data_IF_926039786591
#
_entry.id   IF_926039786591
#
_cell.length_a   1.000
_cell.length_b   1.000
_cell.length_c   1.000
_cell.angle_alpha   90.00
_cell.angle_beta   90.00
_cell.angle_gamma   90.00
#
_symmetry.space_group_name_H-M   'P 1'
#
loop_
_entity.id
_entity.type
_entity.pdbx_description
1 polymer ?
#
# COMPACT_ATOMS: atom_id res chain seq x y z
N UNK A 1 -1.63 -16.97 -13.09
CA UNK A 1 -1.50 -15.56 -13.67
C UNK A 1 -0.35 -14.85 -13.36
N UNK A 2 0.59 -14.33 -13.75
CA UNK A 2 1.18 -12.68 -13.66
C UNK A 2 0.26 -12.19 -13.28
N UNK A 3 0.85 -11.39 -12.22
CA UNK A 3 -0.43 -9.80 -11.79
C UNK A 3 0.72 -8.70 -11.90
N UNK A 4 1.82 -8.72 -11.68
CA UNK A 4 3.42 -7.98 -11.42
C UNK A 4 4.21 -8.37 -12.38
N UNK A 5 4.93 -8.26 -13.18
CA UNK A 5 5.86 -8.39 -14.33
C UNK A 5 7.06 -7.18 -14.57
N UNK A 6 8.34 -7.36 -14.05
CA UNK A 6 8.80 -6.41 -13.86
C UNK A 6 10.10 -6.55 -14.83
N UNK A 7 10.63 -6.39 -16.18
CA UNK A 7 11.71 -6.69 -17.06
C UNK A 7 12.62 -5.11 -17.28
N UNK A 8 13.71 -5.63 -16.53
CA UNK A 8 15.12 -5.16 -16.84
C UNK A 8 14.93 -3.65 -16.26
N UNK A 9 14.41 -3.16 -15.06
CA UNK A 9 13.98 -2.00 -14.48
C UNK A 9 15.31 -1.22 -14.34
N UNK A 10 15.58 -0.43 -14.49
CA UNK A 10 16.35 0.62 -14.31
C UNK A 10 15.88 2.29 -14.37
N UNK A 11 15.57 2.23 -12.97
CA UNK A 11 15.59 3.58 -12.39
C UNK A 11 16.13 4.43 -11.66
N UNK A 12 16.22 5.88 -11.45
CA UNK A 12 16.41 6.82 -10.37
C UNK A 12 16.24 7.65 -10.00
N UNK A 13 16.67 8.73 -8.96
CA UNK A 13 16.09 10.38 -8.46
C UNK A 13 17.70 10.94 -9.00
N UNK A 14 17.29 12.10 -9.39
CA UNK A 14 17.96 13.16 -9.93
C UNK A 14 19.22 12.84 -10.89
N UNK A 15 18.67 11.75 -11.74
CA UNK A 15 19.96 11.36 -12.77
C UNK A 15 21.01 10.28 -11.98
N UNK A 16 20.58 10.32 -10.90
CA UNK A 16 21.57 8.53 -10.38
C UNK A 16 20.53 7.56 -10.19
N UNK A 17 21.28 6.56 -11.12
CA UNK A 17 20.49 5.25 -10.82
C UNK A 17 20.68 4.86 -9.45
N UNK A 18 19.54 3.88 -9.49
CA UNK A 18 19.25 3.22 -7.85
C UNK A 18 18.90 1.65 -8.36
N UNK A 19 18.41 1.91 -9.32
CA UNK A 19 18.17 0.72 -9.49
C UNK A 19 18.48 -0.20 -10.83
N UNK A 20 19.05 -1.36 -11.08
CA UNK A 20 19.96 -1.84 -11.83
C UNK A 20 19.00 -2.80 -12.53
N UNK A 21 19.19 -3.11 -13.86
CA UNK A 21 18.24 -4.64 -14.63
C UNK A 21 17.72 -5.78 -13.71
N UNK A 22 16.41 -4.55 -13.13
CA UNK A 22 15.81 -5.59 -11.55
C UNK A 22 14.51 -6.20 -12.61
N UNK A 23 14.08 -8.02 -12.64
CA UNK A 23 13.41 -8.27 -12.85
C UNK A 23 12.68 -8.69 -11.54
N UNK A 24 11.33 -8.77 -11.66
CA UNK A 24 10.47 -9.23 -10.78
C UNK A 24 9.04 -9.88 -11.41
N UNK A 25 9.01 -10.97 -11.14
CA UNK A 25 7.59 -11.77 -11.09
C UNK A 25 6.56 -11.88 -9.75
N UNK A 26 5.47 -11.28 -9.85
CA UNK A 26 4.91 -12.13 -8.44
C UNK A 26 3.31 -12.15 -9.37
N UNK A 27 2.62 -13.57 -9.06
CA UNK A 27 1.48 -13.97 -9.75
C UNK A 27 0.01 -13.42 -8.54
N UNK A 28 -0.86 -13.54 -9.12
CA UNK A 28 -1.93 -13.14 -8.11
C UNK A 28 -2.13 -14.22 -7.08
N UNK A 29 -2.61 -13.81 -5.96
CA UNK A 29 -2.44 -14.35 -4.46
C UNK A 29 -1.31 -14.27 -3.90
N UNK A 30 0.22 -14.16 -4.52
CA UNK A 30 1.33 -14.35 -3.60
C UNK A 30 1.62 -13.44 -2.96
N UNK A 31 2.50 -13.66 -1.76
CA UNK A 31 3.42 -13.10 -0.96
C UNK A 31 4.64 -13.51 -1.26
N UNK A 32 5.05 -12.05 -1.84
CA UNK A 32 6.77 -11.74 -1.38
C UNK A 32 6.87 -10.98 -0.47
N UNK A 33 8.20 -11.25 0.15
CA UNK A 33 8.99 -10.40 1.25
C UNK A 33 10.14 -9.99 0.30
N UNK A 34 10.81 -8.62 0.17
CA UNK A 34 11.48 -8.37 0.13
C UNK A 34 12.84 -7.68 1.14
N UNK A 35 13.77 -8.22 1.36
CA UNK A 35 14.50 -7.75 2.48
C UNK A 35 16.09 -7.71 2.07
N UNK A 36 16.87 -6.60 2.23
CA UNK A 36 18.04 -6.41 2.57
C UNK A 36 18.68 -5.05 3.14
N UNK A 37 19.88 -4.74 2.73
CA UNK A 37 20.41 -3.72 4.10
C UNK A 37 20.13 -2.19 3.63
N UNK A 38 19.68 -1.33 4.79
CA UNK A 38 19.48 0.06 4.07
C UNK A 38 20.38 0.47 3.09
N UNK A 39 19.28 1.22 2.21
CA UNK A 39 20.30 1.91 0.88
C UNK A 39 20.50 1.10 -0.42
N UNK A 40 19.45 -0.48 -0.33
CA UNK A 40 19.29 -1.30 -1.23
C UNK A 40 18.77 -1.03 -2.15
N UNK A 41 17.71 0.31 -2.35
CA UNK A 41 16.89 0.60 -3.46
C UNK A 41 15.29 -0.02 -2.58
N UNK A 42 15.10 -0.63 -2.10
CA UNK A 42 14.03 -0.98 -1.46
C UNK A 42 12.69 -0.70 -1.94
N UNK A 43 12.75 0.76 -0.89
CA UNK A 43 11.73 1.27 -1.16
C UNK A 43 11.51 2.36 -2.41
N UNK A 44 12.66 2.32 -3.08
CA UNK A 44 12.66 3.19 -4.42
C UNK A 44 12.27 2.01 -5.58
N UNK A 45 12.01 0.66 -5.15
CA UNK A 45 11.34 -0.12 -5.88
C UNK A 45 10.50 -0.06 -5.68
N UNK A 46 9.35 -0.03 -4.99
CA UNK A 46 8.31 0.43 -4.16
C UNK A 46 7.56 1.44 -5.16
N UNK A 47 8.29 2.66 -5.03
CA UNK A 47 8.18 3.70 -5.26
C UNK A 47 7.87 4.07 -6.85
N UNK A 48 8.99 3.05 -7.56
CA UNK A 48 8.90 3.08 -8.76
C UNK A 48 7.68 2.31 -9.90
N UNK A 49 7.45 1.43 -8.86
CA UNK A 49 6.34 0.04 -9.17
C UNK A 49 4.74 1.64 -9.27
N UNK A 50 5.06 2.42 -8.16
CA UNK A 50 3.92 3.05 -8.06
C UNK A 50 3.96 4.30 -8.96
N UNK A 51 5.06 4.37 -9.90
CA UNK A 51 5.08 5.79 -10.35
C UNK A 51 4.91 7.67 -9.71
N UNK A 52 5.65 7.08 -8.85
CA UNK A 52 5.93 8.32 -7.81
C UNK A 52 7.19 8.99 -8.82
N UNK A 53 6.71 10.35 -9.33
CA UNK A 53 7.14 11.43 -10.06
C UNK A 53 8.88 11.94 -9.69
N UNK A 54 9.32 11.60 -8.58
CA UNK A 54 10.86 11.47 -8.12
C UNK A 54 11.57 10.50 -8.43
N UNK A 55 10.79 9.37 -8.68
CA UNK A 55 11.73 8.52 -9.31
C UNK A 55 11.36 7.89 -10.95
N UNK A 56 12.30 8.61 -11.96
CA UNK A 56 12.55 8.27 -12.93
C UNK A 56 12.85 7.01 -13.60
N UNK A 57 11.71 6.02 -14.19
CA UNK A 57 11.94 4.67 -14.91
C UNK A 57 13.22 5.27 -16.43
N UNK A 58 13.90 4.70 -16.30
CA UNK A 58 15.41 5.02 -17.70
C UNK A 58 15.11 3.81 -18.47
N UNK A 59 14.63 2.90 -18.03
CA UNK A 59 14.05 2.04 -18.94
C UNK A 59 13.99 0.14 -18.57
N UNK A 60 13.35 0.06 -19.08
CA UNK A 60 12.80 -1.89 -18.89
C UNK A 60 11.27 -1.43 -19.06
N UNK A 61 10.39 -2.41 -18.49
CA UNK A 61 8.63 -2.50 -18.59
C UNK A 61 8.11 -3.13 -17.50
N UNK A 62 7.09 -2.26 -16.80
CA UNK A 62 6.33 -2.57 -15.42
C UNK A 62 4.70 -3.01 -16.50
N UNK A 63 4.50 -4.40 -16.37
CA UNK A 63 3.16 -5.17 -16.30
C UNK A 63 2.16 -5.20 -15.52
N UNK A 64 1.38 -4.52 -15.14
CA UNK A 64 0.61 -4.86 -14.24
C UNK A 64 -0.59 -5.47 -14.82
N UNK A 65 -1.52 -6.25 -14.33
CA UNK A 65 -2.53 -7.08 -14.63
C UNK A 65 -2.76 -7.49 -16.11
N UNK A 66 -1.58 -7.22 -16.95
CA UNK A 66 -1.74 -7.67 -18.37
C UNK A 66 -1.36 -6.76 -18.84
N UNK A 67 -1.43 -5.26 -17.98
CA UNK A 67 -1.09 -4.44 -19.05
C UNK A 67 0.01 -3.55 -18.76
N UNK A 68 0.68 -2.84 -19.91
CA UNK A 68 1.79 -1.66 -19.61
C UNK A 68 1.50 -0.92 -18.80
N UNK A 69 1.99 -0.49 -17.86
CA UNK A 69 1.57 0.72 -16.88
C UNK A 69 3.14 1.47 -16.83
N UNK A 70 4.19 1.32 -17.89
CA UNK A 70 5.64 1.98 -17.53
C UNK A 70 5.49 3.72 -17.21
N UNK A 71 4.10 4.30 -18.01
CA UNK A 71 4.48 5.29 -18.72
C UNK A 71 3.46 5.99 -18.21
N UNK A 72 2.12 5.25 -16.88
CA UNK A 72 1.31 5.42 -16.56
C UNK A 72 1.19 6.07 -14.88
N UNK A 73 0.21 7.49 -14.61
CA UNK A 73 0.78 7.79 -13.35
C UNK A 73 -0.05 7.39 -12.55
N UNK A 74 0.74 8.00 -11.03
CA UNK A 74 0.47 7.30 -9.82
C UNK A 74 -0.98 7.10 -9.56
N UNK A 75 -2.06 8.10 -10.14
CA UNK A 75 -3.33 7.69 -9.68
C UNK A 75 -3.96 6.85 -10.75
N UNK A 76 -3.55 6.39 -12.04
CA UNK A 76 -4.14 5.49 -12.80
C UNK A 76 -3.40 4.19 -11.98
N UNK A 77 -2.22 3.94 -11.82
CA UNK A 77 -2.24 3.15 -11.23
C UNK A 77 -2.67 2.93 -9.89
N UNK A 78 -3.15 3.74 -9.21
CA UNK A 78 -3.99 3.17 -8.01
C UNK A 78 -5.37 3.01 -8.19
N UNK A 79 -6.17 3.45 -9.70
CA UNK A 79 -7.25 2.49 -9.91
C UNK A 79 -7.37 1.45 -10.20
N UNK A 80 -6.16 1.29 -11.06
CA UNK A 80 -5.56 -0.19 -11.66
C UNK A 80 -5.34 -1.22 -10.64
N UNK A 81 -5.40 -0.70 -9.65
CA UNK A 81 -5.57 -2.00 -7.83
C UNK A 81 -4.11 -2.24 -7.61
N UNK A 82 -3.19 -0.80 -7.80
CA UNK A 82 -1.37 -1.07 -6.90
C UNK A 82 -2.33 -0.12 -5.72
N UNK A 83 -1.63 -0.45 -4.63
CA UNK A 83 -1.62 0.18 -3.10
C UNK A 83 0.12 0.20 -2.64
N UNK A 84 0.62 1.66 -2.69
CA UNK A 84 1.55 1.83 -1.59
C UNK A 84 1.47 2.33 -0.12
N UNK A 85 1.33 1.38 0.70
CA UNK A 85 2.05 2.13 2.40
C UNK A 85 2.86 3.12 2.33
N UNK A 86 3.26 3.93 3.07
CA UNK A 86 4.12 5.11 3.04
C UNK A 86 5.46 4.79 4.24
N UNK A 87 6.25 4.85 4.34
CA UNK A 87 7.26 4.75 5.33
C UNK A 87 6.68 5.96 6.90
N UNK A 88 6.60 7.20 5.79
CA UNK A 88 5.57 8.22 6.93
C UNK A 88 4.62 8.65 6.02
N UNK A 89 3.32 7.85 6.73
CA UNK A 89 2.34 8.50 6.42
C UNK A 89 1.73 9.96 6.45
N UNK A 90 1.49 10.95 5.26
CA UNK A 90 0.98 12.40 5.63
C UNK A 90 -0.04 12.72 5.90
N UNK A 91 0.15 13.62 6.92
CA UNK A 91 -0.97 14.58 7.15
C UNK A 91 -1.75 15.38 6.39
N UNK A 92 -2.98 14.94 6.76
CA UNK A 92 -3.85 15.41 5.60
C UNK A 92 -4.83 16.49 6.25
N UNK A 93 -5.08 17.85 7.01
CA UNK A 93 -5.89 18.33 7.46
C UNK A 93 -6.98 19.08 6.50
N UNK A 94 -8.14 19.11 7.00
CA UNK A 94 -9.71 19.45 6.49
C UNK A 94 -10.31 17.93 5.66
N UNK A 95 -9.95 16.81 5.60
CA UNK A 95 -10.30 16.23 5.12
C UNK A 95 -9.98 14.61 6.06
N UNK A 96 -11.29 14.35 6.90
CA UNK A 96 -11.67 13.07 7.67
C UNK A 96 -11.15 11.69 6.82
N UNK A 97 -10.92 11.10 7.62
CA UNK A 97 -10.68 9.51 7.24
C UNK A 97 -11.63 9.07 6.17
N UNK A 98 -12.93 9.40 6.82
CA UNK A 98 -13.97 8.54 6.01
C UNK A 98 -14.29 9.35 4.88
N UNK A 99 -13.73 10.50 5.10
CA UNK A 99 -14.66 10.92 3.54
C UNK A 99 -13.27 11.19 2.76
N UNK A 100 -12.05 10.22 2.89
CA UNK A 100 -10.60 10.22 1.92
C UNK A 100 -11.02 8.40 1.70
N UNK A 101 -11.88 8.03 2.59
CA UNK A 101 -11.38 6.28 2.37
C UNK A 101 -12.84 6.09 1.23
N UNK A 102 -13.78 7.00 1.44
CA UNK A 102 -15.57 6.97 0.64
C UNK A 102 -14.93 7.16 -0.69
N UNK A 103 -14.40 8.69 -0.60
CA UNK A 103 -13.71 9.54 -1.97
C UNK A 103 -12.85 8.41 -3.06
N UNK A 104 -12.08 8.04 -2.20
CA UNK A 104 -10.86 7.09 -2.79
C UNK A 104 -11.62 5.50 -3.57
N UNK A 105 -12.83 4.89 -2.45
CA UNK A 105 -13.37 3.75 -3.35
C UNK A 105 -14.66 4.49 -4.87
N UNK A 106 -14.96 5.57 -4.43
CA UNK A 106 -15.69 6.24 -5.79
C UNK A 106 -14.75 6.53 -6.64
N UNK A 107 -13.97 6.88 -6.47
CA UNK A 107 -12.42 7.09 -7.90
C UNK A 107 -12.34 5.85 -8.35
N UNK A 108 -12.03 4.78 -7.60
CA UNK A 108 -10.94 3.25 -7.53
C UNK A 108 -12.91 2.63 -8.38
N UNK A 109 -14.00 2.45 -8.23
CA UNK A 109 -14.87 1.94 -8.44
C UNK A 109 -15.75 2.46 -9.74
N UNK A 110 -15.72 3.72 -9.89
CA UNK A 110 -16.61 4.56 -10.82
C UNK A 110 -17.82 4.86 -10.03
N UNK A 111 -18.25 3.84 -9.50
CA UNK A 111 -19.86 4.12 -8.70
C UNK A 111 -19.74 5.17 -7.56
N UNK A 112 -21.42 5.51 -7.25
CA UNK A 112 -21.78 5.79 -5.83
C UNK A 112 -21.68 4.58 -4.60
N UNK A 113 -20.82 4.94 -3.59
CA UNK A 113 -20.43 4.75 -2.36
C UNK A 113 -21.91 4.28 -1.69
N UNK A 114 -22.97 3.21 -1.64
CA UNK A 114 -23.87 2.93 -0.95
C UNK A 114 -23.36 3.33 0.62
N UNK A 115 -24.01 4.29 1.37
CA UNK A 115 -23.27 4.73 2.91
C UNK A 115 -23.82 3.99 3.81
N UNK A 116 -24.96 3.55 3.58
CA UNK A 116 -24.91 2.29 4.78
C UNK A 116 -24.06 1.16 4.71
N UNK A 117 -23.88 0.61 3.63
CA UNK A 117 -22.93 -0.22 3.60
C UNK A 117 -21.25 -0.45 3.78
N UNK A 118 -20.85 1.10 3.12
CA UNK A 118 -19.61 1.67 3.65
C UNK A 118 -19.46 1.70 5.21
N UNK A 119 -20.40 2.38 5.51
CA UNK A 119 -20.74 2.79 7.37
C UNK A 119 -20.45 1.10 8.10
N UNK A 120 -20.90 0.09 7.40
CA UNK A 120 -20.63 -0.78 8.29
C UNK A 120 -19.75 -1.60 7.96
N UNK A 121 -18.88 -1.75 6.75
CA UNK A 121 -17.81 -1.79 6.28
C UNK A 121 -16.39 -0.97 6.88
N UNK A 122 -16.56 0.05 7.34
CA UNK A 122 -15.70 0.60 8.11
C UNK A 122 -15.52 0.45 9.33
N UNK A 123 -16.87 0.42 9.83
CA UNK A 123 -17.04 0.13 11.65
C UNK A 123 -16.19 -1.48 11.55
N UNK A 124 -16.41 -2.59 11.10
CA UNK A 124 -15.66 -3.94 10.74
C UNK A 124 -14.31 -3.77 10.56
N UNK A 125 -13.85 -2.78 9.81
CA UNK A 125 -12.38 -2.92 9.31
C UNK A 125 -11.78 -2.33 10.90
N UNK A 126 -12.44 -1.10 11.41
CA UNK A 126 -11.94 -0.32 12.50
C UNK A 126 -12.03 -1.27 13.96
N UNK A 127 -13.10 -2.65 14.23
CA UNK A 127 -12.68 -3.30 15.11
C UNK A 127 -11.71 -3.93 14.57
N UNK A 128 -11.28 -4.48 13.98
CA UNK A 128 -10.21 -5.89 13.49
C UNK A 128 -9.24 -4.88 13.99
N UNK A 129 -8.92 -3.68 13.49
CA UNK A 129 -7.73 -3.14 14.09
C UNK A 129 -7.48 -2.74 15.58
N UNK A 130 -8.15 -2.59 16.72
CA UNK A 130 -8.63 -2.10 17.25
C UNK A 130 -8.47 -0.71 17.30
N UNK A 131 -9.35 0.35 16.60
CA UNK A 131 -9.57 1.39 16.42
C UNK A 131 -10.69 2.48 16.94
N UNK A 132 -10.19 2.79 17.81
CA UNK A 132 -11.03 3.66 18.00
C UNK A 132 -12.39 4.52 16.90
N UNK A 133 -13.21 4.44 17.07
CA UNK A 133 -14.79 4.43 15.86
C UNK A 133 -14.14 6.45 15.92
N UNK A 134 -13.97 6.81 16.83
CA UNK A 134 -13.73 8.79 16.38
C UNK A 134 -12.52 8.62 15.70
N UNK A 135 -12.10 8.33 15.52
CA UNK A 135 -11.15 8.10 14.64
C UNK A 135 -11.58 8.50 13.00
N UNK A 136 -12.88 8.18 12.45
CA UNK A 136 -13.14 7.94 11.66
C UNK A 136 -13.51 9.60 11.08
N UNK A 137 -14.13 10.52 11.94
CA UNK A 137 -14.42 11.58 11.58
C UNK A 137 -13.19 12.75 11.87
N UNK A 138 -11.89 12.22 12.43
CA UNK A 138 -10.87 12.86 12.36
C UNK A 138 -10.02 13.39 11.41
N UNK A 139 -9.41 14.36 10.96
CA UNK A 139 -8.49 14.42 9.66
C UNK A 139 -7.35 13.51 9.50
N UNK A 140 -7.10 13.10 8.26
CA UNK A 140 -6.52 12.07 7.50
C UNK A 140 -5.13 12.12 8.25
N UNK A 141 -4.81 11.11 9.06
CA UNK A 141 -3.13 11.44 10.06
C UNK A 141 -2.72 12.12 10.79
N UNK A 142 -4.04 13.42 11.32
CA UNK A 142 -3.71 14.63 11.99
C UNK A 142 -3.67 14.59 13.39
N UNK A 143 -2.30 14.55 14.32
CA UNK A 143 -1.82 13.91 15.77
C UNK A 143 -2.36 12.67 15.77
N UNK A 144 -2.36 12.06 14.68
CA UNK A 144 -2.41 10.42 14.86
C UNK A 144 -1.11 9.69 15.63
N UNK A 145 -0.67 9.11 17.00
CA UNK A 145 0.30 8.30 17.07
C UNK A 145 1.37 7.74 15.92
N UNK A 146 2.50 7.07 15.85
CA UNK A 146 3.17 6.01 15.10
C UNK A 146 1.90 4.36 14.37
N UNK A 147 1.24 4.30 15.67
CA UNK A 147 1.12 2.91 15.89
C UNK A 147 -0.48 3.43 15.08
N UNK A 148 -1.21 4.74 15.46
CA UNK A 148 -2.27 4.52 14.89
C UNK A 148 -2.54 4.93 13.43
N UNK A 149 -1.63 5.63 13.04
CA UNK A 149 -0.86 5.84 11.49
C UNK A 149 -1.14 4.64 10.77
N UNK A 150 -0.19 3.81 11.46
CA UNK A 150 0.26 2.53 10.79
C UNK A 150 -1.57 1.47 10.86
N UNK A 151 -1.96 1.81 11.62
CA UNK A 151 -3.51 1.36 11.90
C UNK A 151 -4.24 1.85 10.63
N UNK A 152 -4.08 3.11 10.47
CA UNK A 152 -5.03 4.07 9.76
C UNK A 152 -4.42 4.09 8.26
N UNK A 153 -3.10 3.61 7.52
CA UNK A 153 -2.62 2.45 6.47
C UNK A 153 -3.15 1.12 6.43
N UNK A 154 -3.60 0.36 7.76
CA UNK A 154 -4.34 -0.80 7.09
C UNK A 154 -5.60 -0.72 6.94
N UNK A 155 -6.35 0.11 7.64
CA UNK A 155 -7.36 0.34 7.26
C UNK A 155 -7.70 0.50 6.01
N UNK A 156 -7.11 1.58 5.57
CA UNK A 156 -6.97 1.68 4.20
C UNK A 156 -7.00 0.90 2.90
N UNK A 157 -5.98 -0.27 3.41
CA UNK A 157 -5.58 -1.42 2.80
C UNK A 157 -6.88 -2.66 2.84
N UNK A 158 -7.77 -2.44 4.02
CA UNK A 158 -8.82 -3.21 4.32
C UNK A 158 -9.91 -2.48 3.47
N UNK A 159 -10.05 -1.60 3.57
CA UNK A 159 -11.18 -0.60 2.69
C UNK A 159 -11.01 -0.69 1.07
N UNK A 160 -10.07 -0.12 0.35
CA UNK A 160 -9.88 -0.47 -0.80
C UNK A 160 -9.35 -1.79 -1.32
N UNK A 161 -9.17 -2.34 -0.76
CA UNK A 161 -9.34 -4.04 -1.80
C UNK A 161 -8.06 -3.97 -2.35
N UNK A 162 -6.82 -3.47 -2.73
CA UNK A 162 -6.15 -2.84 -4.06
C UNK A 162 -5.54 -5.26 -4.56
N UNK A 163 -5.55 -5.22 -5.64
CA UNK A 163 -5.10 -6.02 -6.47
C UNK A 163 -3.66 -7.00 -5.53
N UNK A 164 -2.93 -5.81 -5.64
CA UNK A 164 -0.92 -5.66 -5.30
C UNK A 164 -1.20 -4.44 -4.12
N UNK A 165 -0.61 -5.15 -3.47
CA UNK A 165 -0.12 -3.92 -1.69
C UNK A 165 1.26 -4.33 -1.51
N UNK A 166 2.15 -2.72 -1.65
CA UNK A 166 3.23 -2.79 -1.12
C UNK A 166 3.54 -2.12 0.09
N UNK A 167 3.73 -3.27 0.91
CA UNK A 167 4.05 -2.46 2.20
C UNK A 167 5.45 -2.22 2.52
N UNK A 168 5.73 -0.95 2.70
CA UNK A 168 7.68 -0.67 3.05
C UNK A 168 7.37 -0.10 4.65
N UNK A 169 8.07 -0.81 5.50
CA UNK A 169 8.77 -1.29 6.70
C UNK A 169 7.19 -0.59 7.58
N UNK A 170 5.99 -1.80 6.99
CA UNK A 170 5.03 -1.06 7.94
C UNK A 170 5.24 -1.66 9.52
N UNK A 171 6.32 -2.29 9.83
CA UNK A 171 6.51 -2.90 11.75
C UNK A 171 7.34 -2.08 12.02
N UNK A 172 8.14 -0.88 11.38
CA UNK A 172 9.03 -0.34 11.82
C UNK A 172 8.79 0.45 13.28
N UNK A 173 9.29 1.01 14.45
CA UNK A 173 8.71 1.54 15.59
C UNK A 173 7.62 1.50 16.41
N UNK A 174 6.91 -0.22 16.01
CA UNK A 174 5.55 -0.22 16.68
C UNK A 174 5.78 -1.43 17.63
N UNK A 175 5.01 -1.14 18.62
CA UNK A 175 5.19 -1.89 20.03
C UNK A 175 4.15 -3.54 19.38
N UNK A 176 4.87 -4.22 20.53
CA UNK A 176 4.28 -5.67 19.95
C UNK A 176 3.02 -5.90 19.95
N UNK A 177 2.14 -5.17 20.79
CA UNK A 177 0.34 -5.23 20.38
C UNK A 177 -0.12 -4.58 18.69
N UNK A 178 0.87 -3.13 18.50
CA UNK A 178 0.68 -3.05 17.47
C UNK A 178 0.69 -3.64 15.94
N UNK A 179 2.25 -4.19 16.33
CA UNK A 179 2.47 -5.12 15.29
C UNK A 179 1.64 -6.26 15.28
N UNK A 180 1.10 -7.12 16.13
CA UNK A 180 -0.05 -8.43 16.08
C UNK A 180 -1.37 -7.66 15.68
N UNK A 181 -1.28 -6.89 15.95
CA UNK A 181 -2.98 -5.80 15.30
C UNK A 181 -2.88 -5.55 13.58
N UNK A 182 -1.57 -5.09 13.37
CA UNK A 182 -1.59 -4.73 12.20
C UNK A 182 -1.24 -6.23 10.82
N UNK A 183 -0.68 -7.22 11.28
CA UNK A 183 -0.69 -8.53 10.95
C UNK A 183 -1.97 -8.62 10.93
N UNK A 184 -2.79 -8.85 12.17
CA UNK A 184 -4.07 -9.48 11.82
C UNK A 184 -5.07 -8.48 10.54
N UNK A 185 -4.53 -7.40 10.16
CA UNK A 185 -5.48 -6.66 9.45
C UNK A 185 -5.04 -6.91 8.00
N UNK A 186 -3.72 -7.25 7.57
CA UNK A 186 -3.06 -7.53 6.70
C UNK A 186 -3.48 -9.44 6.52
N UNK A 187 -3.55 -10.07 7.52
CA UNK A 187 -4.29 -11.59 6.99
C UNK A 187 -5.65 -11.49 6.83
N UNK A 188 -6.57 -10.45 7.18
CA UNK A 188 -7.75 -10.15 6.96
C UNK A 188 -8.00 -9.56 5.55
N UNK A 189 -6.99 -8.74 5.24
CA UNK A 189 -6.95 -8.57 3.68
C UNK A 189 -7.00 -9.48 2.69
N UNK A 190 -5.63 -10.57 3.08
CA UNK A 190 -5.55 -12.06 1.90
C UNK A 190 -6.50 -12.60 2.01
N UNK A 191 -7.25 -12.83 3.22
CA UNK A 191 -7.98 -13.63 3.17
C UNK A 191 -9.65 -12.94 2.56
N UNK A 192 -9.94 -12.16 2.80
CA UNK A 192 -11.44 -11.17 2.07
C UNK A 192 -11.10 -10.72 1.10
N UNK A 193 -10.09 -10.70 0.19
CA UNK A 193 -9.47 -10.11 -1.02
C UNK A 193 -9.47 -10.75 -2.09
N UNK A 194 -8.11 -11.88 -1.56
CA UNK A 194 -7.70 -12.59 -2.66
C UNK A 194 -6.44 -11.89 -3.14
N UNK A 195 -5.80 -10.38 -2.64
CA UNK A 195 -5.66 -9.35 -2.83
C UNK A 195 -3.65 -10.47 -2.79
N UNK A 196 -2.72 -9.41 -3.76
CA UNK A 196 -0.79 -10.06 -3.25
C UNK A 196 -0.26 -8.97 -2.68
N UNK A 197 0.75 -9.37 -1.99
CA UNK A 197 1.66 -8.42 -0.88
C UNK A 197 3.30 -8.44 -1.67
N UNK A 198 3.90 -7.34 -2.04
CA UNK A 198 4.98 -7.24 -1.61
C UNK A 198 5.13 -6.28 -0.26
N UNK A 199 6.01 -7.05 0.61
CA UNK A 199 6.44 -6.37 2.03
C UNK A 199 7.43 -6.35 1.70
N UNK A 200 7.70 -5.22 2.22
CA UNK A 200 9.42 -4.56 2.17
C UNK A 200 10.05 -4.61 3.42
N UNK A 201 11.07 -5.35 4.27
CA UNK A 201 10.89 -5.23 5.89
C UNK A 201 12.76 -5.57 5.89
N UNK A 202 12.92 -4.96 7.53
CA UNK A 202 14.22 -5.72 7.88
C UNK A 202 14.35 -6.63 9.25
N UNK A 203 12.75 -6.55 9.37
CA UNK A 203 12.25 -7.76 10.26
C UNK A 203 11.89 -9.04 9.85
N UNK A 204 12.60 -10.34 10.62
CA UNK A 204 11.24 -11.36 10.23
C UNK A 204 10.03 -11.30 10.94
N UNK A 205 9.34 -10.08 12.06
CA UNK A 205 8.49 -10.57 12.43
C UNK A 205 7.59 -10.61 11.98
N UNK A 206 7.21 -10.53 10.77
CA UNK A 206 6.02 -10.60 9.80
C UNK A 206 5.94 -12.27 8.56
N UNK A 207 7.15 -12.91 9.18
CA UNK A 207 7.16 -14.40 8.45
C UNK A 207 6.51 -15.40 9.54
N UNK A 208 6.55 -14.99 10.80
CA UNK A 208 6.40 -15.94 11.66
C UNK A 208 4.64 -15.45 12.23
#
# INVERSE_FOLDING_TARGET
MSLLELHDICAGIEGKEILHNLNLNINAGETHVLMGPNGAGKSSLGNTIMGNPVYRLNSGKIIFDGADISEETTDKRAKAGLFLSFQQPLEVPGISLETFLRSSIQQKTGEHVKLFQFQKELKRCMEILNMDPSYAGRDLNVGFSGGERKKSEILQLLMLKPKLAILDETDSGLDVDAVRTVSKGIEEYMKTSGGSLLIITHSTRFLD
#
